data_IF_868278800592
#
_entry.id   IF_868278800592
#
_cell.length_a   1.000
_cell.length_b   1.000
_cell.length_c   1.000
_cell.angle_alpha   90.00
_cell.angle_beta   90.00
_cell.angle_gamma   90.00
#
_symmetry.space_group_name_H-M   'P 1'
#
loop_
_entity.id
_entity.type
_entity.pdbx_description
1 polymer ?
#
# COMPACT_ATOMS: atom_id res chain seq x y z
N UNK A 1 7.27 3.74 16.01
CA UNK A 1 7.73 5.10 16.05
C UNK A 1 7.32 5.75 14.57
N UNK A 2 6.65 6.44 14.65
CA UNK A 2 6.45 7.30 13.28
C UNK A 2 7.28 7.42 12.39
N UNK A 3 6.96 7.47 11.04
CA UNK A 3 7.79 7.10 10.28
C UNK A 3 8.27 8.45 9.34
N UNK A 4 6.92 8.90 9.10
CA UNK A 4 6.54 9.97 8.59
C UNK A 4 6.25 11.33 9.63
N UNK A 5 7.69 12.64 10.31
CA UNK A 5 6.77 13.55 11.15
C UNK A 5 7.48 14.81 10.53
N UNK A 6 6.31 15.66 10.41
CA UNK A 6 6.78 17.35 9.95
C UNK A 6 7.31 18.32 11.34
N UNK A 7 7.16 17.20 12.46
CA UNK A 7 7.77 18.54 13.50
C UNK A 7 9.00 18.13 13.51
N UNK A 8 9.79 16.85 12.50
CA UNK A 8 11.30 16.26 11.95
C UNK A 8 11.58 17.12 10.80
N UNK A 9 10.81 17.27 10.35
CA UNK A 9 11.39 18.65 8.94
C UNK A 9 12.16 19.46 9.22
N UNK A 10 13.33 19.26 8.14
CA UNK A 10 13.99 20.59 8.01
C UNK A 10 13.78 21.79 8.15
N UNK A 11 12.74 22.39 7.73
CA UNK A 11 11.84 23.84 7.18
C UNK A 11 11.85 24.04 8.16
N UNK A 12 10.86 22.97 9.31
CA UNK A 12 10.21 23.07 10.22
C UNK A 12 10.75 23.68 11.64
N UNK A 13 12.22 22.82 11.54
CA UNK A 13 13.43 23.02 12.47
C UNK A 13 13.98 24.70 12.63
N UNK A 14 14.06 24.39 10.87
CA UNK A 14 14.76 25.79 11.15
C UNK A 14 14.22 27.03 11.03
N UNK A 15 13.03 27.13 11.03
CA UNK A 15 11.51 28.07 10.64
C UNK A 15 11.54 28.79 9.55
N UNK A 16 12.48 28.46 8.33
CA UNK A 16 12.92 28.26 7.33
C UNK A 16 11.62 28.01 6.02
N UNK A 17 11.49 28.46 4.86
CA UNK A 17 10.39 27.80 3.68
C UNK A 17 11.58 27.47 2.67
N UNK A 18 11.02 26.71 1.72
CA UNK A 18 11.88 26.27 0.16
C UNK A 18 12.68 27.15 -0.54
N UNK A 19 12.13 28.75 -0.12
CA UNK A 19 12.21 29.73 -1.33
C UNK A 19 14.28 30.40 -0.34
N UNK A 20 14.26 30.10 0.79
CA UNK A 20 15.08 30.33 0.99
C UNK A 20 16.34 29.97 0.23
N UNK A 21 17.66 30.82 0.27
CA UNK A 21 19.15 30.54 0.26
C UNK A 21 20.02 30.07 0.42
N UNK A 22 20.93 29.78 0.44
CA UNK A 22 21.89 29.27 1.50
C UNK A 22 22.52 29.98 2.81
N UNK A 23 22.86 31.47 2.38
CA UNK A 23 22.95 32.57 2.91
C UNK A 23 21.96 32.55 4.49
N UNK A 24 20.58 32.81 3.95
CA UNK A 24 19.17 32.81 4.68
C UNK A 24 19.23 31.30 5.59
N UNK A 25 19.40 30.06 5.10
CA UNK A 25 19.12 29.08 6.19
C UNK A 25 20.70 29.04 6.86
N UNK A 26 22.00 29.68 7.01
CA UNK A 26 22.90 29.80 7.71
C UNK A 26 22.54 31.00 9.11
N UNK A 27 22.09 32.26 8.15
CA UNK A 27 21.10 32.96 9.35
C UNK A 27 20.30 32.80 10.22
N UNK A 28 19.23 31.93 9.40
CA UNK A 28 18.33 31.10 10.23
C UNK A 28 18.73 30.03 10.95
N UNK A 29 19.94 29.31 10.67
CA UNK A 29 20.28 28.01 11.60
C UNK A 29 21.47 29.07 13.16
N UNK A 30 21.59 29.97 12.88
CA UNK A 30 22.29 30.68 13.77
C UNK A 30 21.46 31.39 14.92
N UNK A 31 20.22 31.61 14.69
CA UNK A 31 19.05 32.43 15.29
C UNK A 31 18.73 31.03 15.96
N UNK A 32 18.06 29.97 15.48
CA UNK A 32 17.98 28.52 15.81
C UNK A 32 19.02 27.86 17.16
N UNK A 33 19.72 28.25 16.82
CA UNK A 33 20.97 27.61 17.42
C UNK A 33 21.16 28.62 18.82
N UNK A 34 21.39 30.13 18.99
CA UNK A 34 20.73 31.41 19.86
C UNK A 34 19.50 31.04 20.56
N UNK A 35 18.42 30.30 20.15
CA UNK A 35 16.81 30.34 20.59
C UNK A 35 17.16 29.13 21.67
N UNK A 36 17.75 27.75 21.22
CA UNK A 36 17.49 26.14 21.49
C UNK A 36 19.30 25.73 21.45
N UNK A 37 19.90 25.94 22.43
CA UNK A 37 21.61 25.93 22.53
C UNK A 37 21.70 24.20 22.47
N UNK A 38 20.68 23.94 23.29
CA UNK A 38 20.60 22.06 23.37
C UNK A 38 19.66 21.19 22.31
N UNK A 39 19.91 21.72 21.35
CA UNK A 39 18.96 21.58 19.89
C UNK A 39 20.50 21.39 18.86
N UNK A 40 21.44 21.81 19.08
CA UNK A 40 22.34 22.20 17.81
C UNK A 40 23.07 21.16 16.94
N UNK A 41 22.90 20.07 17.39
CA UNK A 41 23.47 18.79 16.81
C UNK A 41 22.43 18.41 15.95
N UNK A 42 20.88 18.72 16.11
CA UNK A 42 19.84 17.82 15.19
C UNK A 42 19.62 19.34 14.25
N UNK A 43 19.87 20.42 14.70
CA UNK A 43 19.98 22.08 14.14
C UNK A 43 20.99 21.67 12.71
N UNK A 44 22.22 21.37 13.04
CA UNK A 44 23.66 21.19 12.42
C UNK A 44 22.87 19.51 11.52
N UNK A 45 22.13 18.76 11.75
CA UNK A 45 22.00 17.62 10.39
C UNK A 45 20.94 18.29 10.00
N UNK A 46 20.00 19.45 10.09
CA UNK A 46 18.97 19.86 9.70
C UNK A 46 19.57 21.07 8.25
N UNK A 47 20.33 21.45 8.65
CA UNK A 47 20.73 22.57 8.21
C UNK A 47 21.44 22.00 7.04
N UNK A 48 22.88 20.84 7.13
CA UNK A 48 23.67 20.14 6.03
C UNK A 48 22.26 19.15 5.13
N UNK A 49 21.25 18.53 5.54
CA UNK A 49 20.56 18.33 4.71
C UNK A 49 19.74 19.49 3.85
N UNK A 50 19.71 20.58 3.73
CA UNK A 50 19.17 21.40 3.12
C UNK A 50 19.63 21.66 2.12
N UNK A 51 21.16 21.71 2.59
CA UNK A 51 22.32 21.99 1.69
C UNK A 51 22.37 21.24 0.57
N UNK A 52 22.58 19.79 0.50
CA UNK A 52 22.54 18.82 0.04
C UNK A 52 21.55 18.48 -1.20
N UNK A 53 21.49 18.24 -2.17
CA UNK A 53 20.33 18.18 -3.40
C UNK A 53 19.61 16.81 -3.27
N UNK A 54 19.68 16.05 -2.70
CA UNK A 54 18.95 15.08 -2.28
C UNK A 54 17.96 14.63 -0.88
N UNK A 55 18.79 15.04 -0.10
CA UNK A 55 18.07 15.37 0.86
C UNK A 55 17.08 16.40 0.98
N UNK A 56 17.04 17.65 0.69
CA UNK A 56 16.84 18.54 0.15
C UNK A 56 15.17 18.30 -0.45
N UNK A 57 15.69 17.46 -1.36
CA UNK A 57 14.03 17.48 -2.13
C UNK A 57 13.57 16.73 -1.53
N UNK A 58 13.64 15.29 -0.60
CA UNK A 58 13.03 15.06 0.59
C UNK A 58 12.56 15.77 1.30
N UNK A 59 12.93 16.61 2.23
CA UNK A 59 12.07 17.78 2.95
C UNK A 59 11.65 18.75 2.20
N UNK A 60 11.50 19.14 0.66
CA UNK A 60 10.67 19.85 0.06
C UNK A 60 9.18 19.16 -0.14
N UNK A 61 9.19 17.17 -0.69
CA UNK A 61 8.43 17.04 -1.12
C UNK A 61 7.90 16.46 0.53
N UNK A 62 8.26 16.48 1.62
CA UNK A 62 8.03 16.05 2.81
C UNK A 62 6.91 17.49 3.88
N UNK A 63 7.13 18.58 2.82
CA UNK A 63 6.84 19.98 3.56
C UNK A 63 5.54 20.65 2.68
N UNK A 64 4.67 21.15 3.46
CA UNK A 64 3.46 21.73 3.37
C UNK A 64 3.27 22.65 1.99
N UNK A 65 4.64 23.05 1.71
CA UNK A 65 4.75 24.15 0.36
C UNK A 65 4.53 25.65 0.73
N UNK A 66 5.02 26.41 -0.24
CA UNK A 66 4.76 27.86 0.22
C UNK A 66 5.03 28.69 1.28
N UNK A 67 4.61 29.46 1.43
CA UNK A 67 4.31 30.60 2.88
C UNK A 67 3.79 30.27 3.75
N UNK A 68 4.00 29.81 4.50
CA UNK A 68 2.80 29.34 5.77
C UNK A 68 3.50 29.61 7.13
N UNK A 69 3.07 30.65 7.79
CA UNK A 69 3.21 30.92 9.28
C UNK A 69 3.36 30.27 10.29
N UNK A 70 4.61 29.80 11.16
CA UNK A 70 4.18 29.18 12.05
C UNK A 70 3.85 28.33 13.04
N UNK A 71 2.81 29.75 13.47
CA UNK A 71 1.35 29.36 14.26
C UNK A 71 0.57 28.80 13.52
N UNK A 72 0.22 29.11 12.46
CA UNK A 72 -0.46 28.27 11.37
C UNK A 72 -0.06 26.54 10.98
N UNK A 73 1.34 26.22 11.31
CA UNK A 73 1.38 24.92 11.15
C UNK A 73 1.79 24.51 12.48
N UNK A 74 2.28 25.07 13.47
CA UNK A 74 1.69 24.80 15.13
C UNK A 74 0.61 23.78 15.26
N UNK A 75 -0.53 24.40 14.72
CA UNK A 75 -2.15 24.13 14.49
C UNK A 75 -2.17 23.01 13.92
N UNK A 76 -2.10 23.23 12.71
CA UNK A 76 -2.14 21.51 12.26
C UNK A 76 -1.40 20.72 12.33
N UNK A 77 -0.37 21.26 13.20
CA UNK A 77 0.46 19.78 13.78
C UNK A 77 -0.43 19.23 14.97
N UNK A 78 -0.81 20.29 15.43
CA UNK A 78 -1.29 20.07 16.63
C UNK A 78 -2.90 19.17 16.35
N UNK A 79 -3.32 19.36 15.09
CA UNK A 79 -4.81 19.14 14.72
C UNK A 79 -5.67 19.78 15.42
N UNK A 80 -5.82 21.11 15.66
CA UNK A 80 -6.21 22.01 16.31
C UNK A 80 -6.64 23.10 15.37
N UNK A 81 -5.99 22.80 13.66
CA UNK A 81 -6.48 24.28 13.23
C UNK A 81 -8.09 23.74 12.36
N UNK A 82 -8.41 25.24 11.91
CA UNK A 82 -9.55 24.92 11.25
C UNK A 82 -9.72 24.26 10.16
N UNK A 83 -10.60 23.36 9.40
CA UNK A 83 -10.81 22.83 8.50
C UNK A 83 -10.43 23.75 7.34
N UNK A 84 -11.09 25.01 7.16
CA UNK A 84 -10.81 25.78 5.94
C UNK A 84 -8.89 26.28 6.12
N UNK A 85 -8.11 25.92 7.15
CA UNK A 85 -6.89 26.33 6.67
C UNK A 85 -6.31 24.54 6.12
N UNK A 86 -7.02 23.41 6.23
CA UNK A 86 -6.48 22.47 5.67
C UNK A 86 -6.10 22.59 4.25
N UNK A 87 -7.67 23.14 3.49
CA UNK A 87 -8.27 23.58 2.61
C UNK A 87 -7.39 24.37 1.75
N UNK A 88 -6.95 25.48 2.37
CA UNK A 88 -5.81 26.09 1.59
C UNK A 88 -4.77 25.61 1.22
N UNK A 89 -4.39 24.55 1.71
CA UNK A 89 -3.07 23.68 1.36
C UNK A 89 -3.12 22.85 -0.06
N UNK A 90 -1.46 22.88 -0.61
CA UNK A 90 -2.05 21.92 -1.92
C UNK A 90 -2.15 20.39 -1.94
N UNK A 91 -2.47 19.87 -2.33
CA UNK A 91 -2.53 18.20 -2.57
C UNK A 91 -1.49 17.70 -1.69
N UNK A 92 -0.15 17.77 -2.00
CA UNK A 92 1.00 17.23 -1.21
C UNK A 92 1.14 17.60 0.40
N UNK A 93 1.02 18.78 0.45
CA UNK A 93 1.03 19.62 1.60
C UNK A 93 -0.49 18.67 2.79
N UNK A 94 -1.59 18.97 2.56
CA UNK A 94 -2.54 18.11 2.89
C UNK A 94 -2.26 16.71 3.08
N UNK A 95 -1.89 15.81 2.54
CA UNK A 95 -1.16 14.51 2.01
C UNK A 95 0.15 14.59 3.21
N UNK A 96 0.60 15.32 3.46
CA UNK A 96 1.90 15.54 4.51
C UNK A 96 1.24 15.66 6.06
N UNK A 97 0.39 16.47 5.99
CA UNK A 97 -0.49 16.61 7.40
C UNK A 97 -0.72 15.66 7.75
N UNK A 98 -2.29 14.92 6.55
CA UNK A 98 -2.88 13.82 7.44
C UNK A 98 -1.69 12.57 7.61
N UNK A 99 -1.06 12.33 6.39
CA UNK A 99 0.10 11.26 7.13
C UNK A 99 1.22 11.79 8.57
N UNK A 100 1.27 13.01 9.14
CA UNK A 100 1.76 13.40 9.81
C UNK A 100 0.53 12.51 11.40
N UNK A 101 -0.67 13.63 10.92
CA UNK A 101 -1.67 13.17 12.26
C UNK A 101 -1.98 11.27 12.57
N UNK A 102 -1.84 10.57 10.81
CA UNK A 102 -1.95 9.32 11.37
C UNK A 102 -0.67 8.36 12.14
N UNK A 103 0.41 9.70 12.38
CA UNK A 103 1.41 8.89 12.79
C UNK A 103 1.40 9.15 14.70
N UNK A 104 0.37 10.49 15.24
CA UNK A 104 0.40 10.78 16.56
C UNK A 104 -0.41 9.65 17.48
N UNK A 105 0.49 9.14 18.32
CA UNK A 105 -0.33 8.13 19.40
C UNK A 105 -1.51 8.84 20.34
N UNK A 106 -1.17 10.42 20.34
CA UNK A 106 -1.80 10.85 21.64
C UNK A 106 -3.49 11.90 20.98
N UNK A 107 -3.23 11.46 19.39
CA UNK A 107 -4.64 11.62 19.03
C UNK A 107 -5.95 10.61 19.24
N UNK A 108 -6.73 11.27 19.54
CA UNK A 108 -8.08 9.99 19.61
C UNK A 108 -8.57 8.81 18.38
N UNK A 109 -8.87 7.69 18.57
CA UNK A 109 -8.95 6.65 17.46
C UNK A 109 -9.56 7.66 16.14
N UNK A 110 -11.22 8.53 16.73
CA UNK A 110 -12.10 9.03 15.57
C UNK A 110 -10.68 10.30 15.21
N UNK A 111 -10.30 10.86 15.66
CA UNK A 111 -9.36 11.78 14.25
C UNK A 111 -8.01 11.32 13.76
N UNK A 112 -7.51 9.88 14.20
CA UNK A 112 -6.95 9.20 13.32
C UNK A 112 -7.62 8.59 12.42
N UNK A 113 -8.48 8.11 12.34
CA UNK A 113 -9.58 7.75 11.45
C UNK A 113 -9.95 8.67 10.40
N UNK A 114 -10.28 9.91 10.55
CA UNK A 114 -10.59 11.22 9.82
C UNK A 114 -9.35 11.40 9.11
N UNK A 115 -7.71 11.85 9.86
CA UNK A 115 -6.55 11.40 8.75
C UNK A 115 -6.54 11.08 7.85
N UNK A 116 -7.24 9.15 8.01
CA UNK A 116 -6.65 8.26 7.71
C UNK A 116 -7.29 8.46 6.42
N UNK A 117 -8.48 8.47 6.54
CA UNK A 117 -9.40 8.73 5.28
C UNK A 117 -9.22 10.21 4.65
N UNK A 118 -8.68 10.98 4.89
CA UNK A 118 -8.64 12.43 4.36
C UNK A 118 -6.80 11.97 3.94
N UNK A 119 -6.22 11.52 4.42
CA UNK A 119 -4.99 10.82 3.77
C UNK A 119 -5.16 9.69 1.92
N UNK A 120 -5.99 8.92 2.05
CA UNK A 120 -6.38 8.02 1.14
C UNK A 120 -7.31 9.15 -0.01
N UNK A 121 -8.06 10.01 0.71
CA UNK A 121 -8.90 10.25 -0.53
C UNK A 121 -7.84 11.90 -1.18
N UNK A 122 -6.65 12.39 -0.33
CA UNK A 122 -5.94 13.01 -1.10
C UNK A 122 -4.78 12.56 -1.82
N UNK A 123 -4.76 11.38 -1.56
CA UNK A 123 -3.43 10.34 -2.68
C UNK A 123 -4.06 10.20 -3.87
N UNK A 124 -5.20 10.25 -3.87
CA UNK A 124 -6.09 10.41 -5.35
C UNK A 124 -5.20 11.67 -5.88
N UNK A 125 -5.59 12.67 -5.70
CA UNK A 125 -5.20 14.11 -6.31
C UNK A 125 -3.83 14.48 -6.49
N UNK A 126 -2.77 13.67 -6.16
CA UNK A 126 -1.72 14.09 -6.13
C UNK A 126 -1.15 13.62 -7.67
N UNK A 127 -0.15 14.56 -8.27
CA UNK A 127 -0.13 14.95 -9.38
C UNK A 127 1.63 15.12 -9.64
N UNK A 128 2.67 13.88 -9.99
CA UNK A 128 3.86 14.35 -9.75
C UNK A 128 4.40 15.23 -10.50
N UNK A 129 4.20 15.38 -11.76
CA UNK A 129 4.34 17.11 -12.69
C UNK A 129 3.59 18.50 -11.96
N UNK A 130 3.05 18.29 -11.63
CA UNK A 130 2.01 19.44 -11.11
C UNK A 130 3.21 19.62 -9.64
N UNK A 131 3.57 18.90 -9.01
CA UNK A 131 4.67 18.71 -7.75
C UNK A 131 5.74 19.18 -8.16
N UNK A 132 6.63 18.18 -9.27
CA UNK A 132 7.76 19.06 -9.79
C UNK A 132 7.59 20.57 -10.22
N UNK A 133 6.97 21.08 -11.11
CA UNK A 133 6.83 22.51 -11.47
C UNK A 133 6.72 23.07 -10.12
N UNK A 134 6.38 22.60 -9.11
CA UNK A 134 6.20 23.44 -7.70
C UNK A 134 7.72 23.72 -7.14
N UNK A 135 8.05 22.41 -6.99
CA UNK A 135 8.96 22.67 -6.32
C UNK A 135 9.89 22.99 -7.10
N UNK A 136 10.51 23.02 -8.45
CA UNK A 136 11.08 23.86 -9.57
C UNK A 136 11.16 25.25 -9.70
N UNK A 137 10.17 25.69 -9.12
CA UNK A 137 9.93 27.20 -9.05
C UNK A 137 10.51 27.55 -7.76
N UNK A 138 10.18 26.79 -6.34
CA UNK A 138 10.35 27.35 -5.31
C UNK A 138 12.68 26.94 -5.27
N UNK A 139 12.90 26.28 -5.94
CA UNK A 139 14.56 26.02 -5.96
C UNK A 139 14.80 26.99 -6.35
N UNK A 140 13.76 27.48 -8.43
CA UNK A 140 14.69 28.90 -9.12
C UNK A 140 14.84 30.00 -8.11
N UNK A 141 13.54 30.60 -7.10
CA UNK A 141 13.65 31.21 -6.37
C UNK A 141 14.92 31.41 -5.33
N UNK A 142 15.33 30.63 -4.48
CA UNK A 142 16.14 30.19 -3.45
C UNK A 142 17.56 29.89 -4.11
N UNK A 143 17.71 29.92 -5.55
CA UNK A 143 19.12 29.62 -6.07
C UNK A 143 19.81 28.13 -6.33
N UNK A 144 18.71 27.04 -6.00
CA UNK A 144 19.03 25.68 -5.90
C UNK A 144 18.63 25.19 -7.02
N UNK A 145 19.92 23.75 -7.54
CA UNK A 145 19.28 23.45 -9.31
C UNK A 145 18.16 22.99 -9.09
N UNK A 146 17.75 22.60 -10.59
CA UNK A 146 16.82 22.10 -10.75
C UNK A 146 16.60 20.17 -10.46
N UNK A 147 15.46 19.68 -10.48
CA UNK A 147 15.13 17.76 -9.74
C UNK A 147 15.45 17.34 -11.01
N UNK A 148 15.92 16.40 -11.13
CA UNK A 148 15.90 15.70 -12.29
C UNK A 148 14.58 14.47 -11.92
N UNK A 149 13.62 14.28 -13.11
CA UNK A 149 12.74 13.85 -13.02
C UNK A 149 12.17 12.16 -12.21
N UNK A 150 13.42 11.80 -12.66
CA UNK A 150 13.54 10.25 -12.09
C UNK A 150 14.07 10.35 -10.50
N UNK A 151 14.68 11.32 -9.56
CA UNK A 151 15.00 11.38 -8.93
C UNK A 151 13.08 11.79 -8.29
N UNK A 152 13.14 12.56 -8.73
CA UNK A 152 11.49 13.13 -8.19
C UNK A 152 10.68 11.92 -8.05
N UNK A 153 10.46 11.19 -8.88
CA UNK A 153 9.66 9.92 -8.94
C UNK A 153 10.17 8.93 -7.68
N UNK A 154 11.08 8.70 -7.35
CA UNK A 154 12.22 7.97 -6.49
C UNK A 154 11.66 8.58 -5.40
N UNK A 155 12.02 9.73 -5.21
CA UNK A 155 11.35 10.32 -3.57
C UNK A 155 10.49 10.45 -3.32
N UNK A 156 8.99 10.69 -4.52
CA UNK A 156 7.45 10.53 -3.98
C UNK A 156 7.01 9.44 -3.76
N UNK A 157 8.23 7.93 -4.59
CA UNK A 157 7.97 6.71 -4.53
C UNK A 157 8.29 6.62 -2.80
N UNK A 158 9.43 7.02 -2.34
CA UNK A 158 10.00 7.06 -0.66
C UNK A 158 8.65 7.54 0.32
N UNK A 159 8.47 9.05 -0.42
CA UNK A 159 7.39 9.49 0.74
C UNK A 159 6.21 8.95 0.48
N UNK A 160 5.65 8.00 -0.81
CA UNK A 160 4.20 7.10 -0.07
C UNK A 160 4.41 6.31 0.63
N UNK A 161 5.31 5.69 0.77
CA UNK A 161 5.78 4.49 1.64
C UNK A 161 6.12 5.30 3.10
N UNK A 162 6.40 6.09 3.23
CA UNK A 162 6.57 6.61 4.47
C UNK A 162 4.78 7.34 4.86
N UNK A 163 4.33 7.56 4.62
CA UNK A 163 2.71 7.66 4.29
C UNK A 163 2.15 6.33 4.51
N UNK A 164 2.13 5.91 4.12
CA UNK A 164 1.75 4.35 3.84
C UNK A 164 2.16 3.83 5.83
N UNK A 165 2.88 3.89 6.01
CA UNK A 165 3.53 3.54 6.95
C UNK A 165 3.16 3.96 8.41
N UNK A 166 2.57 5.47 8.45
CA UNK A 166 1.90 6.17 9.83
C UNK A 166 0.36 5.69 9.19
N UNK A 167 -0.33 5.57 8.13
CA UNK A 167 -1.27 5.37 7.82
C UNK A 167 -2.00 3.79 8.82
N UNK A 168 -0.88 2.82 8.48
CA UNK A 168 -0.91 1.69 8.76
C UNK A 168 -1.27 2.02 10.10
N UNK A 169 -0.30 2.51 10.99
CA UNK A 169 -0.40 2.94 12.12
C UNK A 169 -1.65 3.15 12.96
N UNK A 170 -2.66 4.46 12.42
CA UNK A 170 -3.35 5.04 12.53
C UNK A 170 -4.82 3.73 12.08
N UNK A 171 -4.73 2.95 10.94
CA UNK A 171 -5.38 1.62 10.85
C UNK A 171 -5.43 1.23 12.15
N UNK A 172 -4.39 0.63 12.74
CA UNK A 172 -4.25 -0.59 13.89
C UNK A 172 -4.65 -0.12 14.60
N UNK A 173 -4.75 1.47 15.00
CA UNK A 173 -5.11 1.65 16.24
C UNK A 173 -6.85 2.07 16.17
N UNK A 174 -7.79 1.11 15.57
CA UNK A 174 -9.17 1.35 15.55
C UNK A 174 -9.10 0.06 15.73
N UNK A 175 -10.63 0.25 16.38
CA UNK A 175 -10.91 -1.34 16.85
C UNK A 175 -11.25 -2.23 15.74
N UNK A 176 -11.90 -2.13 14.71
CA UNK A 176 -12.09 -3.11 13.70
C UNK A 176 -11.23 -2.23 12.58
N UNK A 177 -10.14 -2.84 12.82
CA UNK A 177 -8.72 -2.28 11.54
C UNK A 177 -9.36 -2.45 9.92
N UNK A 178 -9.19 -3.95 9.84
CA UNK A 178 -9.87 -4.75 8.93
C UNK A 178 -11.08 -4.12 8.22
N UNK A 179 -11.90 -4.10 8.93
CA UNK A 179 -13.02 -3.42 8.46
C UNK A 179 -13.03 -2.36 7.87
N UNK A 180 -12.52 -1.39 8.54
CA UNK A 180 -11.97 -0.06 8.15
C UNK A 180 -11.65 0.18 6.66
N UNK A 181 -10.13 -0.98 6.77
CA UNK A 181 -9.44 -1.04 5.38
C UNK A 181 -10.55 -1.55 4.39
N UNK A 182 -11.20 -2.82 4.40
CA UNK A 182 -12.25 -3.43 3.41
C UNK A 182 -13.42 -1.77 2.64
N UNK A 183 -13.66 -0.87 3.53
CA UNK A 183 -14.74 -0.13 3.40
C UNK A 183 -13.35 0.84 2.40
N UNK A 184 -12.45 1.48 3.06
CA UNK A 184 -11.64 1.78 2.50
C UNK A 184 -11.18 1.41 1.00
N UNK A 185 -11.31 0.34 0.52
CA UNK A 185 -10.42 -0.44 -0.80
C UNK A 185 -11.84 -0.37 -1.65
N UNK A 186 -13.09 -0.70 -1.12
CA UNK A 186 -14.49 -0.82 -1.73
C UNK A 186 -14.47 0.72 -2.46
N UNK A 187 -14.58 1.80 -2.31
CA UNK A 187 -14.65 2.98 -2.01
C UNK A 187 -13.77 3.08 -3.63
N UNK A 188 -12.19 3.28 -2.87
CA UNK A 188 -11.14 3.59 -3.56
C UNK A 188 -10.21 3.11 -4.90
N UNK A 189 -10.78 1.53 -4.94
CA UNK A 189 -10.07 0.86 -6.02
C UNK A 189 -10.85 1.02 -7.12
N UNK A 190 -11.97 1.78 -7.55
CA UNK A 190 -12.57 2.41 -8.27
C UNK A 190 -11.64 3.71 -9.00
N UNK A 191 -10.69 3.63 -8.50
CA UNK A 191 -9.81 5.09 -9.10
C UNK A 191 -8.21 4.67 -9.08
N UNK A 192 -7.61 5.00 -10.29
CA UNK A 192 -6.34 4.20 -10.52
C UNK A 192 -5.21 4.82 -9.26
N UNK A 193 -5.21 5.93 -8.98
CA UNK A 193 -4.10 6.99 -7.81
C UNK A 193 -4.21 6.52 -6.76
N UNK A 194 -5.38 6.35 -5.97
CA UNK A 194 -6.03 5.92 -5.34
C UNK A 194 -5.18 4.48 -5.29
N UNK A 195 -5.84 3.24 -5.83
CA UNK A 195 -5.73 2.39 -6.24
C UNK A 195 -4.03 1.68 -5.98
N UNK A 196 -3.29 2.21 -5.95
CA UNK A 196 -1.97 2.21 -5.41
C UNK A 196 -1.36 2.29 -4.62
N UNK A 197 -2.13 3.10 -3.70
CA UNK A 197 -1.52 4.00 -2.38
C UNK A 197 -3.07 2.75 -1.39
N UNK A 198 -4.08 2.32 -2.02
CA UNK A 198 -4.40 1.16 -1.60
C UNK A 198 -4.43 -0.24 -1.01
N UNK A 199 -3.89 -0.49 -2.73
CA UNK A 199 -2.82 -1.82 -2.49
C UNK A 199 -2.05 -1.93 -1.47
N UNK A 200 -1.24 -0.53 -1.67
CA UNK A 200 0.45 -1.01 -0.82
C UNK A 200 0.21 -1.00 0.89
N UNK A 201 -1.46 -0.24 1.22
CA UNK A 201 -1.76 -0.06 2.45
C UNK A 201 -1.96 -1.13 2.84
N UNK A 202 -3.11 -2.26 1.91
CA UNK A 202 -3.73 -3.70 2.16
C UNK A 202 -2.26 -4.81 2.42
N UNK A 203 -1.52 -4.85 1.03
CA UNK A 203 -0.42 -5.37 1.72
C UNK A 203 0.72 -5.28 3.04
N UNK A 204 0.55 -3.91 3.78
CA UNK A 204 1.34 -3.46 4.57
C UNK A 204 0.43 -4.64 5.64
N UNK A 205 -0.64 -4.08 5.69
CA UNK A 205 -1.89 -4.65 6.53
C UNK A 205 -1.85 -5.93 7.04
N UNK A 206 -1.83 -6.93 5.51
CA UNK A 206 -1.60 -8.39 5.46
C UNK A 206 -0.61 -8.77 6.09
N UNK A 207 0.44 -8.45 5.89
CA UNK A 207 1.83 -8.65 6.46
C UNK A 207 1.05 -8.60 7.91
N UNK A 208 0.97 -7.26 8.65
CA UNK A 208 1.01 -7.12 9.75
C UNK A 208 0.14 -7.95 10.73
N UNK A 209 -1.30 -8.51 10.04
CA UNK A 209 -1.98 -9.36 10.78
C UNK A 209 -1.99 -11.10 10.37
N UNK A 210 -0.43 -11.23 9.68
CA UNK A 210 -0.50 -12.50 9.12
C UNK A 210 -0.13 -13.45 10.53
N UNK A 211 0.48 -12.90 11.15
CA UNK A 211 0.69 -14.24 12.46
C UNK A 211 -0.65 -14.33 12.68
N UNK A 212 -2.01 -14.12 13.12
CA UNK A 212 -3.22 -13.75 13.57
C UNK A 212 -3.95 -14.93 12.61
N UNK A 213 -3.78 -14.26 10.86
CA UNK A 213 -4.46 -14.89 10.29
C UNK A 213 -4.37 -16.15 10.04
N UNK A 214 -2.72 -16.96 10.11
CA UNK A 214 -2.40 -18.20 10.05
C UNK A 214 -3.02 -18.61 11.26
N UNK A 215 -3.09 -18.50 12.47
CA UNK A 215 -3.81 -18.64 13.93
C UNK A 215 -5.29 -19.45 13.72
N UNK A 216 -5.86 -18.31 12.87
CA UNK A 216 -6.94 -18.38 12.33
C UNK A 216 -7.13 -19.81 11.82
N UNK A 217 -6.54 -19.65 10.81
CA UNK A 217 -6.24 -20.92 9.28
C UNK A 217 -6.40 -22.27 9.99
N UNK A 218 -5.15 -21.91 10.58
CA UNK A 218 -5.23 -23.55 11.66
C UNK A 218 -6.65 -23.93 12.90
N UNK A 219 -6.93 -23.34 13.40
CA UNK A 219 -8.57 -23.19 13.80
C UNK A 219 -9.35 -23.88 13.32
N UNK A 220 -9.66 -23.21 11.64
CA UNK A 220 -10.60 -23.71 10.78
C UNK A 220 -10.31 -25.28 10.42
N UNK A 221 -8.92 -25.53 9.99
CA UNK A 221 -8.52 -26.69 9.68
C UNK A 221 -8.63 -27.35 10.92
N UNK A 222 -8.49 -27.74 12.09
CA UNK A 222 -8.99 -28.36 13.30
C UNK A 222 -10.52 -28.50 13.18
N UNK A 223 -11.16 -27.35 13.14
CA UNK A 223 -12.45 -27.59 12.81
C UNK A 223 -13.16 -28.10 11.71
N UNK A 224 -12.53 -28.14 10.79
CA UNK A 224 -12.94 -28.95 9.50
C UNK A 224 -12.68 -30.52 9.37
N UNK A 225 -11.54 -30.78 10.30
CA UNK A 225 -10.86 -32.37 10.79
C UNK A 225 -11.94 -32.49 11.57
N UNK A 226 -12.92 -32.03 12.71
CA UNK A 226 -13.98 -32.66 13.60
C UNK A 226 -14.97 -32.96 13.02
N UNK A 227 -15.10 -31.52 12.00
CA UNK A 227 -16.88 -32.38 11.23
C UNK A 227 -16.52 -33.85 10.07
N UNK A 228 -15.71 -34.03 10.22
CA UNK A 228 -14.76 -35.35 9.22
C UNK A 228 -15.23 -36.57 10.34
N UNK A 229 -15.67 -36.32 11.71
CA UNK A 229 -15.49 -37.71 12.73
C UNK A 229 -17.11 -37.84 12.51
N UNK A 230 -17.45 -39.25 13.26
CA UNK A 230 -19.07 -39.18 13.43
C UNK A 230 -19.68 -39.06 14.45
N UNK A 231 -18.75 -38.36 15.76
CA UNK A 231 -19.71 -38.12 17.27
C UNK A 231 -19.96 -36.93 16.89
N UNK A 232 -20.54 -35.95 15.86
CA UNK A 232 -21.46 -34.71 15.67
C UNK A 232 -20.82 -33.59 15.54
N UNK A 233 -21.01 -33.03 14.28
CA UNK A 233 -20.14 -31.94 13.52
C UNK A 233 -20.13 -30.65 14.35
N UNK A 234 -19.25 -30.38 14.47
CA UNK A 234 -18.72 -28.94 15.36
C UNK A 234 -18.89 -28.30 14.60
N UNK A 235 -20.01 -27.86 13.53
CA UNK A 235 -20.09 -26.98 12.13
C UNK A 235 -20.01 -25.55 12.95
N UNK A 236 -21.02 -25.49 13.84
CA UNK A 236 -21.11 -23.74 14.28
C UNK A 236 -19.49 -23.44 14.81
N UNK A 237 -18.72 -24.05 15.29
CA UNK A 237 -17.15 -23.79 15.45
C UNK A 237 -16.14 -23.20 14.16
N UNK A 238 -16.36 -24.41 13.22
CA UNK A 238 -16.56 -23.82 11.99
C UNK A 238 -16.35 -22.95 11.28
N UNK A 239 -17.91 -22.44 11.18
CA UNK A 239 -18.88 -21.56 10.73
C UNK A 239 -18.00 -19.97 11.76
N UNK A 240 -18.01 -20.07 12.63
CA UNK A 240 -17.22 -18.99 13.67
C UNK A 240 -15.58 -18.56 13.21
N UNK A 241 -14.98 -19.73 13.04
CA UNK A 241 -13.75 -19.56 13.16
C UNK A 241 -13.73 -19.22 11.53
N UNK A 242 -14.16 -19.49 10.71
CA UNK A 242 -13.95 -18.81 9.07
C UNK A 242 -14.74 -17.67 9.19
N UNK A 243 -15.99 -16.94 10.07
CA UNK A 243 -16.17 -15.52 9.80
C UNK A 243 -15.60 -14.95 10.31
N UNK A 244 -14.55 -14.80 11.51
CA UNK A 244 -13.03 -14.37 12.05
C UNK A 244 -12.12 -14.50 11.12
N UNK A 245 -11.60 -15.54 10.45
CA UNK A 245 -10.80 -15.00 9.13
C UNK A 245 -10.78 -14.83 8.16
N UNK A 246 -12.35 -14.55 7.75
CA UNK A 246 -12.37 -13.99 6.68
C UNK A 246 -12.97 -12.37 6.88
N UNK A 247 -13.22 -11.78 8.02
CA UNK A 247 -13.09 -10.50 8.36
C UNK A 247 -11.15 -9.95 8.47
N UNK A 248 -10.54 -10.94 8.51
CA UNK A 248 -9.35 -9.80 8.96
C UNK A 248 -8.97 -10.22 6.61
N UNK A 249 -9.24 -11.33 5.93
CA UNK A 249 -8.60 -11.46 4.57
C UNK A 249 -9.38 -10.55 3.90
N UNK A 250 -10.48 -10.42 4.29
CA UNK A 250 -11.27 -9.28 3.34
C UNK A 250 -10.52 -8.13 2.37
N UNK A 251 -9.83 -7.08 3.48
CA UNK A 251 -9.25 -6.28 2.27
C UNK A 251 -8.57 -6.93 1.53
N UNK A 252 -7.40 -7.85 1.66
CA UNK A 252 -7.01 -8.60 0.59
C UNK A 252 -7.60 -8.71 -0.57
N UNK A 253 -9.13 -9.68 -0.35
CA UNK A 253 -9.90 -10.32 -1.20
C UNK A 253 -10.41 -8.77 -1.92
N UNK A 254 -10.73 -7.64 -1.82
CA UNK A 254 -11.39 -6.98 -2.61
C UNK A 254 -10.07 -6.70 -3.48
N UNK A 255 -8.87 -6.41 -3.26
CA UNK A 255 -7.79 -6.01 -4.14
C UNK A 255 -7.83 -6.76 -5.09
N UNK A 256 -7.69 -8.16 -5.08
CA UNK A 256 -7.61 -9.26 -5.94
C UNK A 256 -8.57 -9.10 -6.90
N UNK A 257 -10.36 -9.02 -6.16
CA UNK A 257 -10.94 -9.21 -6.92
C UNK A 257 -11.17 -7.99 -7.78
N UNK A 258 -10.91 -6.70 -7.53
CA UNK A 258 -10.75 -5.61 -8.30
C UNK A 258 -10.00 -5.79 -9.35
N UNK A 259 -8.76 -6.71 -9.97
CA UNK A 259 -8.04 -7.34 -10.32
C UNK A 259 -8.59 -8.54 -11.20
N UNK A 260 -9.94 -8.75 -11.33
CA UNK A 260 -10.67 -10.08 -11.77
C UNK A 260 -9.45 -11.52 -11.32
N UNK A 261 -8.74 -11.58 -9.79
CA UNK A 261 -8.29 -12.76 -9.35
C UNK A 261 -8.57 -12.88 -7.92
N UNK A 262 -8.83 -14.19 -7.96
CA UNK A 262 -8.78 -15.14 -6.34
C UNK A 262 -7.87 -15.01 -5.65
N UNK A 263 -7.99 -14.04 -4.09
CA UNK A 263 -6.78 -14.35 -3.61
C UNK A 263 -6.19 -15.82 -2.69
N UNK A 264 -5.02 -16.20 -3.28
CA UNK A 264 -4.38 -17.33 -2.90
C UNK A 264 -5.09 -18.34 -1.48
N UNK A 265 -4.82 -17.52 -0.35
CA UNK A 265 -5.05 -18.49 0.64
C UNK A 265 -6.84 -18.82 0.63
N UNK A 266 -7.68 -17.29 0.70
CA UNK A 266 -8.98 -17.88 -0.01
C UNK A 266 -9.41 -19.00 -0.81
N UNK A 267 -8.52 -18.87 -2.05
CA UNK A 267 -8.40 -20.40 -2.79
C UNK A 267 -8.01 -21.49 -1.93
N UNK A 268 -7.12 -21.79 -1.84
CA UNK A 268 -6.86 -22.93 -1.06
C UNK A 268 -7.69 -23.03 0.27
N UNK A 269 -8.20 -22.57 0.75
CA UNK A 269 -9.43 -22.65 2.08
C UNK A 269 -10.65 -22.93 1.23
N UNK A 270 -11.17 -22.32 0.65
CA UNK A 270 -12.18 -22.97 -0.25
C UNK A 270 -12.54 -24.54 -1.05
N UNK A 271 -10.98 -24.79 -1.42
CA UNK A 271 -11.10 -26.33 -2.30
C UNK A 271 -10.90 -27.12 -0.40
N UNK A 272 -9.95 -26.53 0.32
CA UNK A 272 -10.66 -27.79 1.41
C UNK A 272 -11.80 -27.82 2.05
N UNK A 273 -12.80 -27.21 2.16
CA UNK A 273 -13.82 -27.15 2.22
C UNK A 273 -15.02 -28.07 1.42
N UNK A 274 -14.54 -27.80 0.03
CA UNK A 274 -15.00 -28.68 -1.19
C UNK A 274 -14.74 -30.19 -0.78
N UNK A 275 -13.39 -29.94 -0.44
CA UNK A 275 -13.07 -31.61 -0.15
C UNK A 275 -14.01 -32.22 0.84
N UNK A 276 -14.20 -31.71 2.24
CA UNK A 276 -14.78 -31.69 3.11
C UNK A 276 -16.50 -32.54 2.73
N UNK A 277 -17.00 -31.39 2.44
CA UNK A 277 -18.55 -31.36 1.83
C UNK A 277 -18.66 -32.68 0.95
N UNK A 278 -17.87 -32.63 -0.45
CA UNK A 278 -17.77 -33.64 -0.98
C UNK A 278 -18.02 -34.79 -0.28
N UNK A 279 -17.06 -35.41 0.34
CA UNK A 279 -16.94 -36.84 1.39
C UNK A 279 -17.90 -37.07 2.01
N UNK A 280 -18.74 -36.25 2.74
CA UNK A 280 -19.38 -36.30 3.33
C UNK A 280 -20.84 -36.27 2.59
N UNK A 281 -21.22 -35.68 1.34
CA UNK A 281 -22.10 -36.06 0.70
C UNK A 281 -21.75 -37.97 0.07
N UNK A 282 -20.68 -38.18 0.12
CA UNK A 282 -20.65 -39.60 -0.34
C UNK A 282 -22.11 -40.78 0.42
N UNK A 283 -22.21 -41.62 0.05
CA UNK A 283 -23.29 -42.44 0.21
C UNK A 283 -23.19 -43.34 1.73
N UNK A 284 -23.69 -43.18 2.74
CA UNK A 284 -23.64 -43.30 4.36
C UNK A 284 -23.12 -42.13 4.46
N UNK A 285 -23.08 -40.59 4.25
CA UNK A 285 -22.48 -39.62 5.15
C UNK A 285 -23.71 -38.59 5.12
N UNK A 286 -23.33 -37.54 5.92
CA UNK A 286 -23.64 -36.64 6.21
C UNK A 286 -24.01 -35.38 5.35
N UNK A 287 -25.32 -35.48 4.38
CA UNK A 287 -25.48 -34.23 3.46
C UNK A 287 -25.93 -33.43 3.72
N UNK A 288 -26.87 -33.48 4.86
CA UNK A 288 -26.94 -32.30 5.25
C UNK A 288 -25.85 -31.14 5.58
N UNK A 289 -24.55 -32.13 6.33
CA UNK A 289 -23.99 -30.84 6.79
C UNK A 289 -23.07 -30.57 5.60
N UNK A 290 -22.92 -31.42 4.85
CA UNK A 290 -22.03 -30.98 3.49
C UNK A 290 -22.92 -30.01 2.98
N UNK A 291 -23.96 -29.75 2.77
CA UNK A 291 -24.97 -28.64 1.91
C UNK A 291 -24.49 -27.47 2.71
N UNK A 292 -24.68 -27.84 3.96
CA UNK A 292 -24.10 -26.48 5.27
C UNK A 292 -23.06 -25.88 4.42
N UNK A 293 -22.35 -26.82 4.59
CA UNK A 293 -20.24 -26.08 4.63
C UNK A 293 -20.36 -25.53 3.04
N UNK A 294 -21.08 -26.33 2.22
CA UNK A 294 -20.67 -25.70 1.11
C UNK A 294 -21.59 -24.47 0.99
N UNK A 295 -22.61 -23.97 1.47
CA UNK A 295 -23.44 -22.85 1.35
C UNK A 295 -22.72 -21.71 2.15
N UNK A 296 -22.28 -21.92 3.50
CA UNK A 296 -21.24 -21.10 4.23
C UNK A 296 -20.13 -20.87 3.23
N UNK A 297 -19.16 -21.64 2.93
CA UNK A 297 -18.20 -21.43 2.06
C UNK A 297 -18.69 -20.48 0.88
N UNK A 298 -19.56 -20.90 -0.27
CA UNK A 298 -19.93 -20.01 -1.24
C UNK A 298 -19.98 -18.48 -0.30
N UNK A 299 -21.56 -18.07 0.50
CA UNK A 299 -21.53 -17.46 1.10
C UNK A 299 -20.43 -16.30 1.21
N UNK A 300 -19.43 -16.81 2.33
CA UNK A 300 -18.47 -16.35 2.43
C UNK A 300 -17.16 -15.85 1.18
N UNK A 301 -17.25 -16.62 0.26
CA UNK A 301 -16.37 -16.49 -0.91
C UNK A 301 -16.97 -15.98 -2.23
N UNK A 302 -18.17 -15.66 -2.18
CA UNK A 302 -19.26 -15.02 -2.78
C UNK A 302 -18.35 -13.78 -3.84
N UNK A 303 -17.44 -12.96 -3.35
CA UNK A 303 -17.02 -11.71 -3.76
C UNK A 303 -15.57 -12.32 -4.56
N UNK A 304 -15.13 -13.43 -4.56
CA UNK A 304 -14.02 -13.95 -5.45
C UNK A 304 -14.54 -15.02 -6.42
N UNK A 305 -14.19 -14.54 -8.12
CA UNK A 305 -15.21 -14.65 -9.30
C UNK A 305 -14.68 -15.99 -9.16
N UNK A 306 -13.39 -16.93 -9.54
CA UNK A 306 -13.31 -18.19 -9.89
C UNK A 306 -13.85 -18.72 -8.81
N UNK A 307 -13.57 -18.54 -7.32
CA UNK A 307 -14.02 -19.35 -6.29
C UNK A 307 -15.62 -19.22 -5.97
N UNK A 308 -16.34 -18.37 -5.97
CA UNK A 308 -17.89 -18.54 -6.38
C UNK A 308 -18.45 -18.91 -7.21
N UNK A 309 -18.13 -19.29 -8.81
CA UNK A 309 -18.72 -19.74 -9.33
C UNK A 309 -18.86 -21.74 -9.67
N UNK A 310 -17.36 -21.65 -8.84
CA UNK A 310 -16.77 -23.20 -8.53
C UNK A 310 -17.72 -23.74 -7.21
N UNK A 311 -18.29 -22.80 -6.02
CA UNK A 311 -18.76 -23.32 -5.26
C UNK A 311 -20.32 -23.13 -5.71
N UNK A 312 -20.87 -22.78 -6.24
CA UNK A 312 -22.07 -22.28 -6.87
C UNK A 312 -22.53 -23.88 -7.53
N UNK A 313 -21.80 -24.06 -8.29
CA UNK A 313 -22.08 -25.62 -9.49
C UNK A 313 -21.90 -26.30 -8.23
N UNK A 314 -20.94 -26.87 -7.10
CA UNK A 314 -21.66 -28.05 -6.18
C UNK A 314 -22.40 -27.71 -5.38
N UNK A 315 -22.65 -26.82 -4.81
CA UNK A 315 -23.95 -26.09 -4.07
C UNK A 315 -25.21 -27.18 -4.81
N UNK A 316 -25.08 -26.75 -5.93
CA UNK A 316 -26.28 -27.20 -7.64
C UNK A 316 -26.11 -28.63 -7.11
N UNK A 317 -24.72 -29.38 -7.50
CA UNK A 317 -25.25 -30.99 -7.48
C UNK A 317 -25.40 -31.44 -5.91
N UNK A 318 -25.03 -30.48 -5.15
CA UNK A 318 -25.71 -31.48 -3.69
C UNK A 318 -27.19 -30.93 -3.21
N UNK A 319 -27.48 -30.35 -3.89
CA UNK A 319 -29.46 -30.04 -3.95
C UNK A 319 -30.25 -30.98 -4.50
N UNK A 320 -29.06 -31.63 -5.90
CA UNK A 320 -30.38 -32.67 -6.82
C UNK A 320 -29.85 -33.66 -6.05
N UNK A 321 -31.19 -34.16 -5.84
CA UNK A 321 -31.72 -36.00 -5.30
C UNK A 321 -30.40 -36.49 -5.99
N UNK A 322 -30.13 -37.76 -5.40
CA UNK A 322 -29.33 -39.07 -5.37
C UNK A 322 -30.65 -39.81 -6.94
N UNK A 323 -29.93 -39.90 -7.76
CA UNK A 323 -30.61 -40.65 -9.03
C UNK A 323 -31.49 -39.78 -9.80
N UNK A 324 -31.80 -38.51 -9.70
CA UNK A 324 -32.15 -37.77 -11.19
C UNK A 324 -31.00 -37.52 -12.31
N UNK A 325 -31.45 -37.98 -13.02
CA UNK A 325 -30.18 -37.35 -14.24
C UNK A 325 -30.08 -36.14 -14.49
N UNK A 326 -28.63 -35.43 -14.36
CA UNK A 326 -28.79 -34.24 -14.92
C UNK A 326 -29.37 -33.64 -16.26
N UNK A 327 -30.14 -32.46 -15.74
CA UNK A 327 -30.92 -31.65 -16.68
C UNK A 327 -29.87 -31.02 -17.81
N UNK A 328 -29.96 -31.47 -18.89
CA UNK A 328 -28.98 -31.14 -20.20
C UNK A 328 -29.01 -29.80 -20.28
N UNK A 329 -29.87 -28.59 -19.39
CA UNK A 329 -30.04 -27.38 -19.72
C UNK A 329 -28.95 -26.61 -18.12
N UNK A 330 -27.97 -27.34 -17.75
CA UNK A 330 -26.60 -27.02 -17.03
C UNK A 330 -25.67 -26.16 -17.80
N UNK A 331 -25.36 -24.79 -18.01
CA UNK A 331 -24.24 -24.36 -18.93
C UNK A 331 -22.99 -25.10 -18.84
N UNK A 332 -22.98 -25.79 -20.15
CA UNK A 332 -21.32 -26.57 -19.67
C UNK A 332 -20.40 -25.79 -19.30
N UNK A 333 -19.53 -25.99 -17.83
CA UNK A 333 -18.72 -25.29 -17.33
C UNK A 333 -17.46 -25.14 -18.69
N UNK A 334 -17.12 -23.41 -18.86
CA UNK A 334 -16.05 -22.84 -19.60
C UNK A 334 -15.15 -24.27 -19.02
N UNK A 335 -14.16 -24.25 -20.13
CA UNK A 335 -12.99 -25.08 -19.76
C UNK A 335 -11.80 -23.99 -18.64
N UNK A 336 -12.53 -25.01 -17.81
CA UNK A 336 -11.57 -24.31 -16.36
C UNK A 336 -9.84 -23.99 -17.02
N UNK A 337 -9.67 -22.50 -16.86
CA UNK A 337 -8.64 -22.53 -16.44
C UNK A 337 -8.13 -22.97 -15.59
N UNK A 338 -7.19 -23.99 -16.12
CA UNK A 338 -5.78 -24.71 -15.48
C UNK A 338 -5.97 -24.30 -14.26
N UNK A 339 -6.29 -25.30 -12.91
CA UNK A 339 -6.57 -25.17 -11.62
C UNK A 339 -5.22 -24.84 -11.24
N UNK A 340 -4.67 -23.55 -10.63
CA UNK A 340 -3.65 -23.07 -9.98
C UNK A 340 -2.76 -24.72 -10.02
N UNK A 341 -1.84 -25.27 -10.53
CA UNK A 341 -1.15 -26.35 -10.56
C UNK A 341 -0.66 -27.13 -9.04
N UNK A 342 -0.15 -28.14 -8.24
CA UNK A 342 0.19 -28.38 -7.47
C UNK A 342 1.43 -27.68 -6.67
N UNK A 343 1.82 -26.80 -7.66
CA UNK A 343 2.75 -25.68 -8.10
C UNK A 343 2.60 -24.32 -6.97
N UNK A 344 1.38 -24.35 -7.25
CA UNK A 344 0.67 -23.04 -6.32
C UNK A 344 0.41 -23.47 -4.65
N UNK A 345 0.30 -24.45 -4.47
CA UNK A 345 0.14 -25.15 -2.93
C UNK A 345 1.37 -25.68 -2.26
N UNK A 346 2.94 -25.73 -2.79
CA UNK A 346 3.96 -25.69 -3.27
C UNK A 346 4.86 -24.40 -3.02
N UNK A 347 4.21 -23.96 -3.56
CA UNK A 347 4.97 -22.19 -3.37
C UNK A 347 4.38 -21.49 -1.96
N UNK A 348 2.99 -21.62 -1.92
CA UNK A 348 2.47 -21.28 -0.37
C UNK A 348 3.19 -21.70 0.79
N UNK A 349 3.30 -22.89 0.84
CA UNK A 349 3.83 -24.05 1.81
C UNK A 349 5.54 -22.84 1.71
N UNK A 350 6.07 -23.11 0.76
CA UNK A 350 7.50 -22.69 0.56
C UNK A 350 7.28 -20.64 1.09
N UNK A 351 6.48 -20.01 0.42
CA UNK A 351 6.32 -18.90 0.58
C UNK A 351 5.66 -18.84 2.33
N UNK A 352 4.85 -19.49 2.81
CA UNK A 352 4.81 -19.41 4.44
C UNK A 352 5.94 -19.41 4.86
N UNK A 353 7.06 -20.12 5.27
CA UNK A 353 8.27 -21.12 5.52
C UNK A 353 8.91 -19.86 5.08
N UNK A 354 9.46 -18.98 3.70
CA UNK A 354 10.05 -17.96 4.11
C UNK A 354 9.62 -16.55 4.29
N UNK A 355 8.00 -16.83 4.87
CA UNK A 355 7.70 -15.38 5.50
C UNK A 355 7.79 -15.42 7.05
N UNK A 356 7.45 -16.78 7.91
CA UNK A 356 8.32 -17.16 9.43
C UNK A 356 9.80 -17.02 8.92
N UNK A 357 10.65 -17.11 8.15
CA UNK A 357 11.95 -17.00 8.11
C UNK A 357 12.49 -15.42 8.33
N UNK A 358 11.57 -14.51 7.33
CA UNK A 358 11.95 -13.19 7.29
C UNK A 358 10.95 -12.74 8.73
N UNK A 359 9.80 -12.65 9.15
CA UNK A 359 9.63 -12.42 10.46
C UNK A 359 10.71 -12.77 11.79
N UNK A 360 11.12 -13.92 11.86
CA UNK A 360 12.04 -14.40 12.62
C UNK A 360 13.35 -13.63 12.92
N UNK A 361 13.70 -13.31 11.47
CA UNK A 361 15.39 -12.35 11.16
C UNK A 361 14.58 -10.69 11.45
N UNK A 362 13.33 -9.98 11.13
CA UNK A 362 12.93 -8.73 11.82
C UNK A 362 12.93 -8.56 13.48
N UNK A 363 12.41 -10.23 13.55
CA UNK A 363 12.57 -10.15 14.99
C UNK A 363 13.71 -10.01 15.66
N UNK A 364 15.00 -10.73 15.42
CA UNK A 364 16.20 -10.78 15.72
C UNK A 364 16.79 -9.69 15.73
N UNK A 365 16.61 -8.75 14.21
CA UNK A 365 16.77 -7.65 13.91
C UNK A 365 16.84 -6.41 14.90
N UNK A 366 15.30 -6.81 15.10
CA UNK A 366 14.91 -5.54 16.34
C UNK A 366 15.42 -6.08 17.83
N UNK A 367 15.51 -7.33 18.07
CA UNK A 367 16.28 -7.41 19.60
C UNK A 367 17.69 -6.95 19.21
N UNK A 368 18.53 -7.07 18.48
CA UNK A 368 19.82 -7.01 18.12
C UNK A 368 20.34 -5.14 18.44
N UNK A 369 19.30 -4.52 17.71
CA UNK A 369 19.11 -3.07 17.94
C UNK A 369 19.02 -2.37 19.27
N UNK A 370 17.91 -2.88 19.95
CA UNK A 370 17.26 -2.80 20.75
C UNK A 370 18.37 -3.19 22.34
N UNK A 371 19.20 -4.15 21.85
CA UNK A 371 20.23 -4.46 22.56
C UNK A 371 21.58 -3.64 22.28
N UNK A 372 21.85 -2.98 21.55
CA UNK A 372 22.81 -2.47 21.18
C UNK A 372 22.88 -0.84 21.64
N UNK A 373 21.21 -0.22 21.63
CA UNK A 373 20.98 1.19 22.17
C UNK A 373 21.34 0.77 23.34
N UNK A 374 20.97 -0.73 24.11
CA UNK A 374 21.72 -0.38 25.76
C UNK A 374 22.64 -0.53 25.72
N UNK A 375 23.27 -0.76 24.73
CA UNK A 375 24.81 -1.10 25.46
C UNK A 375 25.99 -0.19 25.06
N UNK A 376 25.47 1.23 24.74
CA UNK A 376 26.36 1.80 23.60
C UNK A 376 27.20 1.54 22.87
N UNK A 377 27.60 0.18 22.03
CA UNK A 377 28.74 -0.21 21.78
C UNK A 377 28.09 -0.56 20.19
N UNK A 378 28.30 0.04 19.04
CA UNK A 378 27.49 -0.06 17.48
C UNK A 378 29.11 -0.97 17.20
N UNK A 379 29.00 -2.33 17.58
CA UNK A 379 29.80 -3.26 16.57
C UNK A 379 28.77 -3.63 15.93
N UNK A 380 29.31 -3.89 14.59
CA UNK A 380 28.57 -4.14 12.79
C UNK A 380 28.50 -5.72 12.90
N UNK A 381 27.70 -6.46 13.77
CA UNK A 381 27.47 -7.74 14.24
C UNK A 381 27.31 -7.98 11.94
N UNK A 382 28.32 -8.32 11.62
CA UNK A 382 27.49 -9.41 10.56
C UNK A 382 27.21 -10.80 10.71
N UNK A 383 25.84 -10.97 10.96
CA UNK A 383 25.79 -12.29 10.86
C UNK A 383 25.74 -13.31 9.67
N UNK A 384 26.53 -14.13 9.53
CA UNK A 384 26.93 -15.19 8.25
C UNK A 384 25.72 -16.00 8.56
N UNK A 385 24.59 -16.21 8.12
CA UNK A 385 23.93 -17.04 7.40
C UNK A 385 23.43 -16.93 6.26
N UNK A 386 24.52 -17.99 5.17
CA UNK A 386 24.27 -17.80 4.07
C UNK A 386 22.71 -18.68 3.77
N UNK A 387 22.26 -18.10 2.34
CA UNK A 387 20.80 -19.02 2.23
C UNK A 387 21.68 -20.82 1.33
N UNK A 388 21.33 -21.76 2.46
CA UNK A 388 21.40 -22.82 1.29
C UNK A 388 21.23 -22.64 -0.60
N UNK A 389 21.98 -22.37 -0.92
CA UNK A 389 21.57 -22.76 -2.33
C UNK A 389 21.07 -23.67 -3.00
N UNK A 390 19.29 -24.44 -3.13
CA UNK A 390 19.21 -25.06 -4.07
C UNK A 390 19.58 -24.79 -5.95
N UNK A 391 20.14 -25.77 -6.14
CA UNK A 391 20.15 -25.99 -7.64
C UNK A 391 19.19 -25.72 -8.23
N UNK A 392 18.81 -24.95 -9.45
CA UNK A 392 17.72 -24.98 -10.17
C UNK A 392 18.62 -26.29 -11.71
N UNK A 393 17.41 -27.50 -11.81
CA UNK A 393 18.13 -27.87 -12.62
C UNK A 393 18.12 -27.25 -14.38
N UNK A 394 19.12 -27.49 -15.40
CA UNK A 394 19.29 -27.00 -16.51
C UNK A 394 18.12 -27.65 -17.33
N UNK A 395 17.84 -26.43 -18.06
CA UNK A 395 17.22 -26.84 -19.35
C UNK A 395 17.39 -27.61 -20.38
N UNK A 396 17.30 -28.53 -21.07
CA UNK A 396 18.36 -28.94 -22.30
C UNK A 396 18.66 -28.36 -23.48
N UNK A 397 19.72 -28.30 -24.58
CA UNK A 397 20.23 -28.05 -25.31
C UNK A 397 19.62 -28.12 -26.35
N UNK A 398 18.75 -26.76 -27.31
CA UNK A 398 18.45 -26.75 -28.27
C UNK A 398 19.32 -26.02 -29.52
N UNK A 399 19.42 -26.91 -30.31
CA UNK A 399 20.30 -27.49 -31.69
C UNK A 399 20.49 -25.64 -32.29
N UNK A 400 21.81 -25.95 -32.76
CA UNK A 400 22.25 -24.68 -33.46
C UNK A 400 21.66 -24.20 -34.69
N UNK A 401 21.68 -22.83 -35.49
CA UNK A 401 22.12 -22.61 -37.29
C UNK A 401 20.95 -22.29 -37.76
N UNK A 402 21.16 -21.32 -38.73
CA UNK A 402 22.27 -20.48 -39.15
C UNK A 402 21.48 -19.01 -39.52
N UNK A 403 22.91 -18.03 -39.08
CA UNK A 403 23.05 -16.92 -40.19
C UNK A 403 22.58 -16.41 -41.40
N UNK A 404 22.01 -15.19 -40.88
CA UNK A 404 21.77 -14.49 -42.27
C UNK A 404 22.04 -13.06 -42.04
N UNK A 405 23.33 -12.38 -42.33
CA UNK A 405 23.45 -10.72 -42.54
C UNK A 405 23.25 -10.38 -43.48
N UNK A 406 22.62 -8.98 -43.28
CA UNK A 406 22.09 -7.66 -43.85
C UNK A 406 22.03 -6.58 -43.06
N UNK A 407 22.95 -5.98 -43.06
CA UNK A 407 23.72 -4.76 -44.32
C UNK A 407 22.82 -3.55 -44.85
N UNK A 408 23.11 -2.56 -44.31
CA UNK A 408 22.80 -0.90 -44.71
C UNK A 408 21.31 -0.40 -44.01
N UNK A 409 21.60 0.62 -43.89
CA UNK A 409 22.51 2.20 -43.87
C UNK A 409 21.68 3.92 -43.18
N UNK A 410 22.88 4.45 -42.66
CA UNK A 410 22.30 5.17 -41.87
C UNK A 410 22.07 6.35 -43.71
N UNK A 411 21.30 6.94 -43.17
CA UNK A 411 20.79 8.39 -43.22
C UNK A 411 20.43 9.67 -42.71
N UNK A 412 21.01 10.43 -42.78
CA UNK A 412 20.69 11.71 -42.09
C UNK A 412 19.43 12.28 -42.55
N UNK A 413 18.51 13.25 -41.45
CA UNK A 413 17.78 14.25 -41.61
C UNK A 413 18.18 15.17 -42.44
N UNK A 414 16.93 15.63 -43.58
CA UNK A 414 17.54 17.40 -44.19
C UNK A 414 16.44 17.86 -43.80
N UNK A 415 16.14 19.26 -43.38
CA UNK A 415 15.14 20.18 -43.10
C UNK A 415 14.50 20.58 -43.42
N UNK A 416 12.99 21.19 -43.77
CA UNK A 416 12.43 22.11 -44.35
C UNK A 416 12.00 23.40 -43.91
N UNK A 417 13.28 24.81 -44.46
CA UNK A 417 12.84 25.80 -44.54
C UNK A 417 11.50 26.36 -43.52
N UNK A 418 11.93 27.81 -43.33
CA UNK A 418 11.02 28.78 -43.15
C UNK A 418 10.01 29.38 -44.19
N UNK A 419 8.79 30.22 -43.75
CA UNK A 419 7.81 30.67 -44.55
C UNK A 419 6.83 30.82 -43.27
N UNK A 420 5.99 31.90 -43.03
CA UNK A 420 6.29 33.01 -42.98
C UNK A 420 4.92 33.90 -42.16
N UNK A 421 5.43 34.92 -41.62
CA UNK A 421 4.00 36.36 -41.39
C UNK A 421 2.75 36.43 -40.57
N UNK A 422 3.04 36.46 -39.19
CA UNK A 422 2.61 38.24 -39.21
C UNK A 422 0.92 38.22 -38.95
N UNK A 423 0.29 38.31 -37.93
CA UNK A 423 -0.37 39.37 -37.96
C UNK A 423 -0.52 39.43 -36.19
N UNK A 424 -0.32 40.69 -35.67
CA UNK A 424 -0.19 40.56 -34.52
C UNK A 424 -2.20 41.73 -34.67
N UNK A 425 -2.78 40.97 -33.31
CA UNK A 425 -3.97 42.06 -33.26
C UNK A 425 -4.09 42.44 -31.84
N UNK A 426 -4.00 43.96 -31.79
CA UNK A 426 -4.26 44.30 -30.69
C UNK A 426 -5.55 44.49 -30.18
N UNK A 427 -5.74 44.26 -28.51
CA UNK A 427 -7.28 44.62 -28.55
C UNK A 427 -7.10 45.77 -28.04
N UNK A 428 -8.78 46.60 -27.88
CA UNK A 428 -9.26 47.94 -27.35
C UNK A 428 -8.31 48.02 -26.41
N UNK A 429 -8.54 49.81 -26.01
CA UNK A 429 -8.58 50.10 -24.53
C UNK A 429 -10.05 50.46 -24.40
N UNK A 430 -10.11 50.50 -22.67
CA UNK A 430 -11.45 51.01 -22.20
C UNK A 430 -12.54 50.08 -21.71
N UNK A 431 -12.54 50.21 -20.10
CA UNK A 431 -13.40 50.89 -19.55
C UNK A 431 -13.30 51.53 -17.67
N UNK A 432 -13.14 52.96 -17.31
CA UNK A 432 -12.90 52.95 -16.01
C UNK A 432 -14.35 53.06 -15.53
N UNK A 433 -14.39 52.50 -14.00
CA UNK A 433 -15.41 52.24 -13.07
C UNK A 433 -14.86 53.08 -11.88
N UNK A 434 -15.35 54.44 -11.52
CA UNK A 434 -15.47 54.77 -10.37
C UNK A 434 -16.52 54.43 -9.66
N UNK A 435 -16.02 54.04 -8.12
CA UNK A 435 -16.98 53.62 -6.73
C UNK A 435 -18.27 54.45 -6.51
N UNK A 436 -19.21 53.62 -6.21
CA UNK A 436 -20.29 54.60 -5.39
C UNK A 436 -20.65 53.67 -3.84
N UNK A 437 -20.74 54.45 -3.35
CA UNK A 437 -21.11 54.22 -1.79
C UNK A 437 -21.42 52.95 -1.12
#
# INVERSE_FOLDING_TARGET
>A
MSRFDLAANPFFLLRVNPRHNREDLALAFEEAVAERPGDEERLTAALHGLCQPVPRLQAELGWLGGTISVPVVTALLAGTAPESTFEQLGALGRANIAAHLCGQPELSPGRRALALSCLIGVQATLDPAAIGLAIGRDRRASGFPAVDDALLDSALARLALDHRDNALLALMAQSEPARLLAQMAERGLGNERSAAFIDSLVEAFDAAVLPELMRRGAAIEAALARVRQPQGPDFEACASALRAWFVLVRPRQLVFAAKLRDEPRSLLLGTQFREVAHRLAEPGGDRQTATALMRLAHDTFRPLPGLSELLESDQARLSTPPGTPPSLDIPRPQPIRPSPPRAALTRWAAWRDCALDRLAAHRALRVALALGVATGSFAIVVLAAGPRTHEAPEPPASVAAPTAQRGLSIAAPTPPAARGRNTLQRPPPGRSISPAR
#
